data_IF_731679960331
#
_entry.id   IF_731679960331
#
_cell.length_a   1.000
_cell.length_b   1.000
_cell.length_c   1.000
_cell.angle_alpha   90.00
_cell.angle_beta   90.00
_cell.angle_gamma   90.00
#
_symmetry.space_group_name_H-M   'P 1'
#
loop_
_entity.id
_entity.type
_entity.pdbx_description
1 polymer ?
#
# COMPACT_ATOMS: atom_id res chain seq x y z
N UNK A 1 11.57 -4.98 7.89
CA UNK A 1 10.65 -4.72 6.90
C UNK A 1 10.41 -5.93 6.87
N UNK A 2 9.10 -5.68 6.31
CA UNK A 2 8.13 -6.20 6.19
C UNK A 2 7.90 -7.20 4.56
N UNK A 3 8.15 -8.38 4.55
CA UNK A 3 8.11 -9.32 3.24
C UNK A 3 6.56 -9.34 2.82
N UNK A 4 6.75 -9.98 1.43
CA UNK A 4 5.50 -10.48 0.83
C UNK A 4 4.23 -10.85 1.94
N UNK A 5 5.19 -12.05 2.49
CA UNK A 5 4.62 -13.03 3.47
C UNK A 5 4.07 -12.44 4.74
N UNK A 6 4.78 -11.35 4.93
CA UNK A 6 4.33 -10.73 6.62
C UNK A 6 3.05 -9.89 6.17
N UNK A 7 3.28 -9.27 5.01
CA UNK A 7 2.44 -8.32 4.64
C UNK A 7 1.10 -8.64 4.34
N UNK A 8 0.97 -9.79 3.32
CA UNK A 8 -0.27 -11.15 2.99
C UNK A 8 -0.72 -11.49 4.41
N UNK A 9 0.30 -11.74 5.72
CA UNK A 9 -0.59 -12.13 6.89
C UNK A 9 -1.18 -11.20 8.15
N UNK A 10 -0.76 -10.08 7.68
CA UNK A 10 -1.10 -8.81 8.17
C UNK A 10 -2.15 -8.48 7.70
N UNK A 11 -2.55 -8.46 6.31
CA UNK A 11 -3.52 -7.63 5.63
C UNK A 11 -4.78 -8.78 5.99
N UNK A 12 -4.72 -10.38 5.78
CA UNK A 12 -5.73 -11.06 6.24
C UNK A 12 -6.32 -10.71 7.70
N UNK A 13 -4.85 -10.86 8.79
CA UNK A 13 -5.63 -10.48 9.86
C UNK A 13 -6.39 -9.60 10.54
N UNK A 14 -5.81 -8.18 9.81
CA UNK A 14 -7.04 -6.69 10.03
C UNK A 14 -8.55 -7.57 8.87
N UNK A 15 -8.06 -7.61 8.30
CA UNK A 15 -9.59 -7.94 7.07
C UNK A 15 -10.66 -8.90 8.49
N UNK A 16 -9.90 -10.02 8.85
CA UNK A 16 -10.47 -10.83 9.74
C UNK A 16 -10.88 -10.14 11.07
N UNK A 17 -10.24 -8.99 11.33
CA UNK A 17 -10.43 -8.54 12.64
C UNK A 17 -11.90 -6.92 12.13
N UNK A 18 -12.33 -6.90 11.20
CA UNK A 18 -12.97 -6.37 10.25
C UNK A 18 -12.48 -4.47 10.09
N UNK A 19 -11.02 -4.55 10.24
CA UNK A 19 -10.51 -3.25 9.87
C UNK A 19 -11.35 -2.70 8.81
N UNK A 20 -11.31 -0.88 8.51
CA UNK A 20 -11.94 -0.97 7.56
C UNK A 20 -11.26 -0.27 6.41
N UNK A 21 -9.20 -0.38 7.08
CA UNK A 21 -8.41 0.12 6.39
C UNK A 21 -7.00 -0.53 6.84
N UNK A 22 -6.42 -0.59 5.72
CA UNK A 22 -4.75 -1.20 5.94
C UNK A 22 -4.31 0.05 5.15
N UNK A 23 -2.96 0.80 6.01
CA UNK A 23 -2.41 1.82 5.42
C UNK A 23 -1.02 1.57 5.54
N UNK A 24 -0.61 2.24 4.29
CA UNK A 24 0.81 2.52 4.06
C UNK A 24 1.81 3.65 3.48
N UNK A 25 2.23 4.33 4.30
CA UNK A 25 2.95 5.09 4.85
C UNK A 25 4.56 5.18 3.86
N UNK A 26 4.57 6.64 2.75
CA UNK A 26 5.73 6.18 2.09
C UNK A 26 6.73 7.04 2.65
N UNK A 27 8.32 6.42 2.69
CA UNK A 27 8.95 7.24 3.10
C UNK A 27 10.73 6.44 1.91
N UNK A 28 11.26 7.66 1.72
CA UNK A 28 12.19 7.83 0.38
C UNK A 28 13.50 7.36 1.83
N UNK A 29 13.34 7.76 2.57
CA UNK A 29 14.89 7.30 3.76
C UNK A 29 14.03 7.39 5.71
N UNK A 30 14.17 6.66 6.37
CA UNK A 30 13.45 6.97 7.79
C UNK A 30 14.93 6.62 8.73
N UNK A 31 14.55 6.86 10.05
CA UNK A 31 15.88 6.49 10.91
C UNK A 31 17.37 7.69 10.57
N UNK A 32 18.34 7.03 12.29
CA UNK A 32 19.20 7.86 11.88
C UNK A 32 20.19 6.28 12.24
N UNK A 33 20.93 5.97 11.54
CA UNK A 33 21.07 5.73 10.59
C UNK A 33 20.02 5.43 9.90
N UNK A 34 19.92 6.31 8.45
CA UNK A 34 18.80 5.42 7.43
C UNK A 34 18.73 4.00 7.42
N UNK A 35 17.63 3.25 7.34
CA UNK A 35 16.98 2.30 6.90
C UNK A 35 16.24 1.95 5.61
N UNK A 36 16.10 0.70 5.12
CA UNK A 36 15.75 0.32 4.19
C UNK A 36 13.73 0.52 4.34
N UNK A 37 13.22 1.01 3.50
CA UNK A 37 11.79 1.68 3.39
C UNK A 37 11.28 1.04 1.91
N UNK A 38 9.80 1.25 2.27
CA UNK A 38 9.02 0.70 1.28
C UNK A 38 7.97 1.79 0.29
N UNK A 39 8.06 1.22 -0.92
CA UNK A 39 7.14 2.40 -1.57
C UNK A 39 5.73 1.99 -1.40
N UNK A 40 4.62 2.46 -0.92
CA UNK A 40 3.28 2.45 -0.61
C UNK A 40 2.83 1.34 -1.88
N UNK A 41 2.74 2.05 -2.99
CA UNK A 41 1.80 0.69 -3.99
C UNK A 41 1.78 -0.15 -4.37
N UNK A 42 2.90 -0.69 -4.35
CA UNK A 42 3.83 -2.03 -4.44
C UNK A 42 3.05 -3.11 -2.70
N UNK A 43 3.26 -2.25 -1.82
CA UNK A 43 3.43 -2.71 -0.50
C UNK A 43 1.39 -3.25 -0.29
N UNK A 44 0.72 -2.20 -0.94
CA UNK A 44 -0.56 -2.16 -0.63
C UNK A 44 -1.22 -3.07 -1.84
N UNK A 45 -0.84 -3.26 -3.03
CA UNK A 45 -0.50 -4.26 -4.07
C UNK A 45 -0.87 -5.94 -3.59
N UNK A 46 0.40 -6.24 -2.53
CA UNK A 46 0.76 -7.56 -2.21
C UNK A 46 -0.54 -7.15 -0.87
N UNK A 47 -0.92 -6.68 -0.17
CA UNK A 47 -2.41 -6.39 0.64
C UNK A 47 -3.45 -7.03 -0.09
N UNK A 48 -3.80 -6.02 -1.22
CA UNK A 48 -4.93 -6.30 -2.28
C UNK A 48 -5.06 -7.71 -3.04
N UNK A 49 -4.11 -8.65 -3.21
CA UNK A 49 -3.79 -9.66 -3.82
C UNK A 49 -4.34 -10.83 -2.48
N UNK A 50 -4.11 -10.35 -1.61
CA UNK A 50 -4.40 -10.96 -0.16
C UNK A 50 -5.92 -11.09 0.66
N UNK A 51 -6.51 -10.37 0.26
CA UNK A 51 -7.61 -10.02 0.97
C UNK A 51 -8.98 -9.51 -0.12
N UNK A 52 -10.12 -9.40 0.60
CA UNK A 52 -11.26 -9.22 -0.44
C UNK A 52 -12.21 -7.43 -0.45
N UNK A 53 -12.09 -7.20 0.83
CA UNK A 53 -12.94 -6.36 1.64
C UNK A 53 -12.56 -5.02 1.95
N UNK A 54 -10.84 -5.55 2.68
CA UNK A 54 -10.66 -4.55 3.52
C UNK A 54 -9.95 -3.16 2.38
N UNK A 55 -10.42 -2.06 2.97
CA UNK A 55 -9.95 -0.84 2.10
C UNK A 55 -8.47 -0.57 1.72
N UNK A 56 -7.76 -0.20 1.20
CA UNK A 56 -6.44 0.09 0.60
C UNK A 56 -6.21 1.78 0.87
N UNK A 57 -5.08 2.06 2.23
CA UNK A 57 -5.30 3.64 1.97
C UNK A 57 -3.44 3.89 1.38
N UNK A 58 -2.86 5.27 1.15
CA UNK A 58 -1.60 5.63 1.03
C UNK A 58 -2.01 6.35 2.07
N UNK A 59 -1.55 6.35 3.12
CA UNK A 59 -1.61 7.27 4.26
C UNK A 59 -0.44 8.60 3.99
N UNK A 60 0.38 8.78 2.82
CA UNK A 60 1.15 9.57 2.35
C UNK A 60 1.92 8.56 1.23
N UNK A 61 1.62 9.34 0.09
CA UNK A 61 2.21 9.09 -1.26
C UNK A 61 3.13 10.49 -1.54
N UNK A 62 4.77 10.36 -1.80
CA UNK A 62 5.41 10.99 -2.31
C UNK A 62 5.62 11.30 -3.50
N UNK A 63 4.05 11.89 -4.03
CA UNK A 63 3.78 12.54 -5.67
C UNK A 63 4.75 13.11 -6.15
N UNK A 64 5.87 14.19 -5.82
CA UNK A 64 6.88 14.62 -6.23
C UNK A 64 7.97 13.58 -6.90
N UNK A 65 7.87 12.21 -6.12
CA UNK A 65 9.19 11.12 -6.79
C UNK A 65 8.24 10.32 -7.97
N UNK A 66 6.81 11.06 -8.47
CA UNK A 66 6.63 9.87 -9.32
C UNK A 66 6.43 10.81 -11.05
N UNK A 67 6.44 10.48 -12.06
CA UNK A 67 6.08 11.22 -13.31
C UNK A 67 4.72 10.66 -12.96
N UNK A 68 3.99 11.54 -12.99
CA UNK A 68 2.63 11.86 -13.16
C UNK A 68 1.68 10.88 -13.93
N UNK A 69 1.79 10.76 -15.28
CA UNK A 69 1.66 9.79 -16.61
C UNK A 69 1.91 8.38 -15.09
N UNK A 70 3.10 8.14 -14.89
CA UNK A 70 3.60 6.60 -14.46
C UNK A 70 2.10 6.42 -12.86
N UNK A 71 2.19 7.56 -12.09
CA UNK A 71 1.01 7.71 -10.77
C UNK A 71 -0.08 7.47 -11.37
N UNK A 72 -0.78 7.93 -12.19
CA UNK A 72 -1.90 7.81 -12.54
C UNK A 72 -2.17 6.25 -12.81
N UNK A 73 -1.39 5.67 -13.63
CA UNK A 73 -1.33 4.18 -14.22
C UNK A 73 -0.61 3.19 -13.29
N UNK A 74 -0.09 3.50 -12.27
CA UNK A 74 0.18 2.58 -11.12
C UNK A 74 -1.48 2.76 -10.44
N UNK A 75 -1.51 3.70 -9.94
CA UNK A 75 -2.44 3.81 -8.88
C UNK A 75 -4.12 3.35 -9.64
N UNK A 76 -4.17 3.56 -10.86
CA UNK A 76 -5.76 2.81 -11.58
C UNK A 76 -5.27 1.52 -11.56
N UNK A 77 -4.33 1.06 -12.04
CA UNK A 77 -4.21 -0.58 -12.17
C UNK A 77 -4.44 -1.25 -10.84
N UNK A 78 -3.83 -0.66 -9.51
CA UNK A 78 -4.22 -1.62 -8.33
C UNK A 78 -5.48 -1.07 -8.19
N UNK A 79 -6.35 0.30 -8.31
CA UNK A 79 -7.80 0.48 -8.21
C UNK A 79 -8.57 -0.65 -8.68
N UNK A 80 -8.16 -0.85 -9.98
CA UNK A 80 -8.72 -1.86 -10.96
C UNK A 80 -8.64 -3.16 -10.45
N UNK A 81 -7.50 -3.83 -10.12
CA UNK A 81 -7.07 -5.25 -9.28
C UNK A 81 -7.70 -5.34 -8.04
N UNK A 82 -7.97 -3.86 -7.45
CA UNK A 82 -8.75 -4.56 -6.00
C UNK A 82 -10.17 -3.89 -5.98
N UNK A 83 -10.76 -4.21 -6.94
CA UNK A 83 -11.99 -3.90 -7.25
C UNK A 83 -12.76 -2.28 -6.77
N UNK A 84 -11.44 -1.33 -6.77
CA UNK A 84 -12.02 -0.02 -5.99
C UNK A 84 -11.90 0.11 -4.31
N UNK A 85 -11.00 -0.49 -3.94
CA UNK A 85 -10.63 -0.42 -2.82
C UNK A 85 -9.60 0.29 -2.46
N UNK A 86 -8.65 1.44 -3.20
CA UNK A 86 -7.81 1.83 -2.84
C UNK A 86 -8.73 3.28 -2.53
N UNK A 87 -7.81 3.65 -1.81
CA UNK A 87 -8.03 5.43 -1.48
C UNK A 87 -6.52 5.95 -1.17
N UNK A 88 -6.33 7.14 -2.06
CA UNK A 88 -5.29 8.05 -2.50
C UNK A 88 -5.13 8.63 -1.18
N UNK A 89 -4.30 9.42 -0.60
CA UNK A 89 -4.05 10.11 0.25
C UNK A 89 -2.40 10.77 0.22
#
# INVERSE_FOLDING_TARGET
MLGATEVTAEARWLEDLEFEYIAAGEHFMRGQPPGVTHASLPLLAVAAGATEKIRLLTSILLTPFYHPLMLAKLTTTLDLASSGRLTLG
#
